data_IF_525701345244
#
_entry.id   IF_525701345244
#
_cell.length_a   1.000
_cell.length_b   1.000
_cell.length_c   1.000
_cell.angle_alpha   90.00
_cell.angle_beta   90.00
_cell.angle_gamma   90.00
#
_symmetry.space_group_name_H-M   'P 1'
#
loop_
_entity.id
_entity.type
_entity.pdbx_description
1 polymer ?
#
# COMPACT_ATOMS: atom_id res chain seq x y z
N UNK A 1 12.13 -11.24 -2.83
CA UNK A 1 11.27 -10.51 -3.12
C UNK A 1 10.04 -10.65 -3.71
N UNK A 2 8.89 -10.62 -2.89
CA UNK A 2 7.81 -11.42 -3.35
C UNK A 2 7.03 -10.52 -4.90
N UNK A 3 6.53 -11.20 -5.84
CA UNK A 3 6.08 -10.68 -7.33
C UNK A 3 4.75 -9.99 -6.58
N UNK A 4 4.65 -8.59 -7.23
CA UNK A 4 3.39 -8.19 -7.65
C UNK A 4 2.14 -8.98 -7.99
N UNK A 5 1.08 -9.09 -7.93
CA UNK A 5 -0.09 -9.65 -7.67
C UNK A 5 -0.25 -9.16 -9.80
N UNK A 6 -0.35 -9.44 -10.56
CA UNK A 6 -0.68 -8.95 -12.07
C UNK A 6 -1.29 -8.31 -12.16
N UNK A 7 -2.67 -8.08 -11.54
CA UNK A 7 -3.50 -7.26 -11.40
C UNK A 7 -3.05 -6.07 -10.85
N UNK A 8 -2.70 -5.80 -10.18
CA UNK A 8 -1.74 -4.79 -8.92
C UNK A 8 -0.93 -4.02 -10.27
N UNK A 9 -0.25 -4.88 -10.93
CA UNK A 9 1.00 -4.71 -11.61
C UNK A 9 0.42 -4.10 -12.97
N UNK A 10 -1.05 -4.61 -13.55
CA UNK A 10 -1.63 -4.48 -15.06
C UNK A 10 -2.51 -2.69 -14.92
N UNK A 11 -3.11 -2.17 -13.33
CA UNK A 11 -3.45 -1.33 -13.33
C UNK A 11 -2.97 -0.11 -12.25
N UNK A 12 -1.88 -0.92 -11.97
CA UNK A 12 -1.20 0.56 -11.27
C UNK A 12 0.38 0.87 -11.83
N UNK A 13 1.40 2.33 -11.08
CA UNK A 13 2.48 2.10 -11.39
C UNK A 13 3.37 2.29 -10.20
N UNK A 14 4.82 1.48 -10.56
CA UNK A 14 5.11 1.31 -9.10
C UNK A 14 6.08 2.70 -9.11
N UNK A 15 5.89 3.05 -7.84
CA UNK A 15 6.45 4.67 -7.16
C UNK A 15 7.83 4.46 -6.58
N UNK A 16 7.99 3.44 -5.43
CA UNK A 16 9.14 3.13 -5.05
C UNK A 16 8.99 2.15 -4.19
N UNK A 17 9.62 2.18 -3.24
CA UNK A 17 9.88 0.52 -2.16
C UNK A 17 9.73 1.46 -0.74
N UNK A 18 9.42 0.86 0.17
CA UNK A 18 9.23 1.28 1.49
C UNK A 18 10.79 0.17 1.68
N UNK A 19 10.86 0.24 3.25
CA UNK A 19 11.86 -1.21 3.56
C UNK A 19 10.60 -2.53 4.00
N UNK A 20 9.78 -2.25 3.82
CA UNK A 20 8.33 -3.44 3.71
C UNK A 20 7.80 -3.33 2.53
N UNK A 21 7.11 -2.76 2.01
CA UNK A 21 6.13 -2.72 1.30
C UNK A 21 6.59 -1.96 -0.26
N UNK A 22 6.09 -2.34 -1.28
CA UNK A 22 6.22 -1.81 -2.73
C UNK A 22 4.96 -0.59 -2.36
N UNK A 23 5.38 0.68 -2.93
CA UNK A 23 4.48 2.09 -3.35
C UNK A 23 4.04 2.14 -4.77
N UNK A 24 2.84 1.46 -5.02
CA UNK A 24 1.93 1.51 -6.19
C UNK A 24 0.99 3.00 -6.24
N UNK A 25 1.01 2.86 -7.17
CA UNK A 25 -0.13 4.32 -7.54
C UNK A 25 -1.24 3.64 -8.50
N UNK A 26 -2.96 3.83 -8.46
CA UNK A 26 -3.56 3.51 -9.04
C UNK A 26 -3.79 4.38 -10.30
N UNK A 27 -3.97 3.32 -11.75
CA UNK A 27 -3.61 4.15 -12.87
C UNK A 27 -5.52 5.07 -12.60
N UNK A 28 -5.81 5.59 -11.76
CA UNK A 28 -7.26 6.38 -11.48
C UNK A 28 -7.37 7.50 -11.05
N UNK A 29 -7.34 8.64 -12.14
CA UNK A 29 -7.03 9.98 -12.27
C UNK A 29 -8.01 10.63 -11.02
N UNK A 30 -9.18 9.95 -10.52
CA UNK A 30 -10.06 10.31 -9.95
C UNK A 30 -9.90 10.69 -8.65
N UNK A 31 -8.65 10.14 -7.97
CA UNK A 31 -7.92 10.16 -6.70
C UNK A 31 -6.89 10.20 -6.70
N UNK A 32 -5.74 10.94 -5.74
CA UNK A 32 -4.69 10.40 -5.44
C UNK A 32 -4.46 8.97 -4.89
N UNK A 33 -4.70 7.90 -5.52
CA UNK A 33 -4.86 6.60 -4.70
C UNK A 33 -3.68 5.65 -4.55
N UNK A 34 -2.81 5.78 -3.23
CA UNK A 34 -2.04 4.65 -3.27
C UNK A 34 -1.89 3.83 -2.83
N UNK A 35 -1.12 2.45 -2.92
CA UNK A 35 -1.35 1.36 -2.61
C UNK A 35 0.11 0.55 -1.78
N UNK A 36 0.25 0.61 -0.77
CA UNK A 36 1.31 -0.24 -0.30
C UNK A 36 1.22 -2.02 -0.21
N UNK A 37 2.14 -3.10 -1.01
CA UNK A 37 2.19 -4.34 -0.86
C UNK A 37 3.07 -4.65 -0.30
N UNK A 38 3.27 -5.20 1.11
CA UNK A 38 4.02 -6.02 1.56
C UNK A 38 5.13 -6.83 0.83
N UNK A 39 6.23 -6.70 0.40
CA UNK A 39 7.14 -7.37 -0.17
C UNK A 39 7.45 -9.02 0.91
N UNK A 40 6.20 -10.09 0.85
CA UNK A 40 6.12 -11.16 1.82
C UNK A 40 5.00 -11.55 0.96
N UNK A 41 5.82 -13.21 0.32
CA UNK A 41 4.84 -14.31 -0.28
C UNK A 41 3.90 -14.97 0.62
N UNK A 42 2.36 -15.35 -0.14
CA UNK A 42 1.26 -15.69 0.29
C UNK A 42 0.58 -15.12 1.23
N UNK A 43 0.59 -13.71 1.63
CA UNK A 43 -0.32 -12.96 2.53
C UNK A 43 -1.28 -12.31 2.30
N UNK A 44 -2.43 -12.79 2.59
CA UNK A 44 -3.52 -12.62 2.33
C UNK A 44 -4.46 -11.76 3.36
N UNK A 45 -3.85 -11.74 4.62
CA UNK A 45 -4.70 -10.96 5.76
C UNK A 45 -3.38 -10.24 6.88
N UNK A 46 -3.47 -9.27 6.94
CA UNK A 46 -2.38 -8.39 7.68
C UNK A 46 -1.96 -9.10 9.10
N UNK A 47 -2.81 -9.90 9.64
CA UNK A 47 -2.64 -10.66 11.28
C UNK A 47 -1.67 -11.98 10.37
N UNK A 48 -1.23 -12.29 9.63
CA UNK A 48 -0.22 -13.06 8.90
C UNK A 48 1.06 -13.08 8.70
N UNK A 49 1.30 -11.41 9.18
CA UNK A 49 2.84 -11.26 9.07
C UNK A 49 3.11 -11.13 10.08
N UNK A 50 4.75 -11.44 10.76
CA UNK A 50 5.34 -11.21 11.71
C UNK A 50 4.68 -9.96 12.43
N UNK A 51 4.57 -9.97 13.58
CA UNK A 51 4.28 -8.58 14.53
C UNK A 51 5.33 -7.40 14.15
N UNK A 52 6.98 -7.78 14.44
CA UNK A 52 7.96 -6.78 13.37
C UNK A 52 7.29 -6.32 12.20
N UNK A 53 6.61 -7.24 10.92
CA UNK A 53 6.58 -6.63 9.71
C UNK A 53 4.94 -6.08 9.97
N UNK A 54 3.81 -6.31 11.05
CA UNK A 54 2.77 -5.62 10.68
C UNK A 54 2.87 -4.20 11.56
N UNK A 55 3.92 -3.77 12.42
CA UNK A 55 4.08 -2.94 13.00
C UNK A 55 4.82 -1.85 12.07
N UNK A 56 5.66 -2.91 11.25
CA UNK A 56 6.48 -1.73 10.06
C UNK A 56 5.33 -1.57 8.81
N UNK A 57 4.30 -2.23 8.84
CA UNK A 57 3.23 -1.85 7.91
C UNK A 57 2.27 -0.49 8.23
N UNK A 58 2.25 -0.54 9.47
CA UNK A 58 1.29 0.49 10.01
C UNK A 58 2.33 1.93 10.35
N UNK A 59 3.25 1.96 10.67
CA UNK A 59 5.05 3.25 10.43
C UNK A 59 4.41 3.21 8.66
N UNK A 60 4.84 2.61 7.46
CA UNK A 60 4.79 2.78 6.46
C UNK A 60 3.47 3.47 5.83
N UNK A 61 2.00 2.80 6.25
CA UNK A 61 0.82 3.17 6.33
C UNK A 61 0.62 4.84 6.83
N UNK A 62 1.28 5.39 7.86
CA UNK A 62 0.81 6.63 8.58
C UNK A 62 2.42 7.61 8.26
N UNK A 63 3.15 6.80 7.64
CA UNK A 63 4.59 8.01 6.90
C UNK A 63 4.02 8.48 5.55
N UNK A 64 3.23 7.48 4.84
CA UNK A 64 2.42 7.25 3.45
C UNK A 64 1.02 8.95 3.70
N UNK A 65 0.46 8.20 4.93
CA UNK A 65 -0.57 9.20 4.45
C UNK A 65 -0.31 10.85 5.01
N UNK A 66 0.85 10.99 6.28
CA UNK A 66 1.43 12.54 6.44
C UNK A 66 1.55 12.83 5.05
N UNK A 67 2.16 12.37 4.38
CA UNK A 67 2.79 12.64 2.76
C UNK A 67 1.81 13.15 2.35
N UNK A 68 0.93 12.24 2.05
CA UNK A 68 -0.76 12.25 1.51
C UNK A 68 -1.43 13.81 1.78
N UNK A 69 -0.92 14.03 2.96
CA UNK A 69 -2.15 15.00 3.60
C UNK A 69 -0.99 16.44 3.49
N UNK A 70 0.13 16.42 3.28
CA UNK A 70 1.00 17.34 3.18
C UNK A 70 0.84 18.14 1.87
N UNK A 71 0.85 16.95 0.61
CA UNK A 71 1.04 17.07 -0.39
C UNK A 71 -0.73 17.47 -1.38
N UNK A 72 -1.85 16.92 -0.89
CA UNK A 72 -3.07 16.66 -1.13
C UNK A 72 -4.52 17.78 -0.60
N UNK A 73 -3.46 18.30 1.13
CA UNK A 73 -4.79 18.78 2.06
C UNK A 73 -6.44 17.85 1.51
N UNK A 74 -6.32 17.12 1.45
CA UNK A 74 -7.82 16.53 1.85
C UNK A 74 -8.69 16.33 3.28
N UNK A 75 -9.88 16.85 2.82
CA UNK A 75 -11.09 16.70 3.72
C UNK A 75 -10.74 15.46 4.88
N UNK A 76 -10.18 14.20 4.03
CA UNK A 76 -10.17 12.90 4.97
C UNK A 76 -9.27 11.96 4.12
N UNK A 77 -8.45 11.52 4.80
CA UNK A 77 -7.91 9.70 4.31
C UNK A 77 -8.63 8.87 4.96
N UNK A 78 -8.66 8.12 3.51
CA UNK A 78 -8.95 6.70 3.69
C UNK A 78 -8.29 5.42 3.65
N UNK A 79 -7.90 4.44 4.64
CA UNK A 79 -7.27 3.68 4.69
C UNK A 79 -7.95 2.07 4.99
N UNK A 80 -7.66 1.30 4.13
CA UNK A 80 -8.24 0.34 4.17
C UNK A 80 -7.25 -0.73 3.54
N UNK A 81 -7.63 -2.46 4.43
CA UNK A 81 -7.25 -3.57 3.38
C UNK A 81 -8.69 -4.12 3.69
N UNK A 82 -8.87 -4.37 2.07
CA UNK A 82 -10.09 -5.32 1.84
C UNK A 82 -9.59 -6.60 1.22
N UNK A 83 -8.99 -7.23 0.05
CA UNK A 83 -8.43 -8.50 -0.39
C UNK A 83 -9.89 -8.84 -1.43
N UNK A 84 -10.85 -8.33 -1.21
CA UNK A 84 -11.96 -9.77 -1.72
C UNK A 84 -11.87 -9.92 -3.38
N UNK A 85 -11.13 -9.17 -4.57
CA UNK A 85 -10.87 -9.50 -5.90
C UNK A 85 -9.21 -9.83 -5.39
N UNK A 86 -8.00 -9.33 -5.31
CA UNK A 86 -6.67 -9.54 -5.13
C UNK A 86 -6.43 -9.21 -3.58
#
# INVERSE_FOLDING_TARGET
MAAIHPQLANYCLLLGKFPLSHLLLMRDANYPWCILVPDCEGITEIYQLSESDQQQLLRESSQLAQAMDAAFNPDKLNIAALGNVV
#
